data_IF_137092804032
#
_entry.id   IF_137092804032
#
_cell.length_a   1.000
_cell.length_b   1.000
_cell.length_c   1.000
_cell.angle_alpha   90.00
_cell.angle_beta   90.00
_cell.angle_gamma   90.00
#
_symmetry.space_group_name_H-M   'P 1'
#
loop_
_entity.id
_entity.type
_entity.pdbx_description
1 polymer ?
#
# COMPACT_ATOMS: atom_id res chain seq x y z
N UNK A 1 10.39 -35.88 9.83
CA UNK A 1 11.25 -34.06 9.95
C UNK A 1 9.96 -33.75 9.09
N UNK A 2 8.96 -33.08 9.68
CA UNK A 2 7.89 -32.27 9.34
C UNK A 2 8.39 -31.18 8.48
N UNK A 3 8.41 -31.12 7.06
CA UNK A 3 8.62 -30.55 6.31
C UNK A 3 7.73 -29.54 6.20
N UNK A 4 8.13 -28.22 6.50
CA UNK A 4 7.23 -26.54 6.41
C UNK A 4 5.80 -26.81 5.66
N UNK A 5 4.63 -27.32 5.98
CA UNK A 5 3.55 -26.46 5.48
C UNK A 5 3.22 -25.23 5.02
N UNK A 6 3.54 -24.81 4.14
CA UNK A 6 3.46 -23.19 3.68
C UNK A 6 2.22 -23.29 2.71
N UNK A 7 1.40 -23.06 3.49
CA UNK A 7 -0.08 -22.21 2.94
C UNK A 7 0.05 -20.81 2.47
N UNK A 8 0.73 -21.00 1.31
CA UNK A 8 0.70 -19.53 0.72
C UNK A 8 -0.63 -19.72 -0.57
N UNK A 9 -1.65 -19.27 -0.10
CA UNK A 9 -2.44 -18.27 -0.30
C UNK A 9 -4.04 -17.76 0.30
N UNK A 10 -3.85 -17.41 1.12
CA UNK A 10 -5.19 -16.85 2.25
C UNK A 10 -6.56 -16.97 1.67
N UNK A 11 -6.42 -16.27 0.49
CA UNK A 11 -8.00 -17.05 -0.98
C UNK A 11 -7.42 -16.27 -1.82
N UNK A 12 -8.23 -16.79 -3.26
CA UNK A 12 -7.91 -16.31 -4.49
C UNK A 12 -7.97 -14.88 -4.54
N UNK A 13 -7.32 -13.89 -5.38
CA UNK A 13 -7.31 -12.55 -5.74
C UNK A 13 -8.81 -12.18 -5.79
N UNK A 14 -9.64 -12.65 -6.33
CA UNK A 14 -11.33 -12.64 -6.81
C UNK A 14 -11.60 -12.62 -5.88
N UNK A 15 -11.25 -12.59 -4.27
CA UNK A 15 -12.48 -12.49 -3.02
C UNK A 15 -11.72 -11.41 -2.56
N UNK A 16 -12.81 -11.45 -1.73
CA UNK A 16 -12.69 -10.54 -0.51
C UNK A 16 -11.34 -9.81 0.06
N UNK A 17 -11.16 -11.42 0.22
CA UNK A 17 -9.71 -11.57 1.39
C UNK A 17 -8.38 -11.70 1.20
N UNK A 18 -8.33 -12.46 -0.52
CA UNK A 18 -7.59 -12.07 -1.39
C UNK A 18 -7.37 -10.51 -1.78
N UNK A 19 -7.95 -9.88 -1.91
CA UNK A 19 -7.81 -8.38 -2.46
C UNK A 19 -7.59 -7.94 -1.02
N UNK A 20 -7.72 -7.71 0.39
CA UNK A 20 -7.26 -7.25 1.01
C UNK A 20 -6.06 -7.56 1.33
N UNK A 21 -5.51 -8.83 1.44
CA UNK A 21 -3.85 -9.12 0.78
C UNK A 21 -3.47 -8.28 0.31
N UNK A 22 -3.64 -8.16 -0.95
CA UNK A 22 -3.42 -7.82 -1.94
C UNK A 22 -2.99 -6.01 -1.58
N UNK A 23 -4.04 -5.18 -1.63
CA UNK A 23 -3.98 -3.90 -0.78
C UNK A 23 -3.03 -3.70 0.07
N UNK A 24 -2.85 -4.55 0.98
CA UNK A 24 -2.00 -4.64 2.71
C UNK A 24 -0.51 -4.52 1.35
N UNK A 25 -0.47 -5.47 1.24
CA UNK A 25 0.74 -6.22 0.56
C UNK A 25 1.15 -4.83 -0.63
N UNK A 26 0.73 -4.19 -1.28
CA UNK A 26 0.90 -3.34 -2.13
C UNK A 26 1.15 -1.87 -1.61
N UNK A 27 0.31 -1.99 -0.30
CA UNK A 27 0.43 0.00 0.47
C UNK A 27 1.91 -0.79 1.45
N UNK A 28 1.96 -1.46 1.84
CA UNK A 28 2.94 -2.06 3.32
C UNK A 28 4.60 -2.46 2.53
N UNK A 29 4.38 -2.98 1.61
CA UNK A 29 6.24 -3.43 1.15
C UNK A 29 6.34 -2.27 0.49
N UNK A 30 7.65 -1.72 0.59
CA UNK A 30 8.14 -0.88 0.49
C UNK A 30 8.66 -0.44 -1.10
N UNK A 31 8.22 0.17 -1.91
CA UNK A 31 8.82 0.95 -3.49
C UNK A 31 10.41 1.36 -2.72
N UNK A 32 11.08 1.15 -4.06
CA UNK A 32 12.40 2.23 -4.31
C UNK A 32 11.88 3.73 -3.94
N UNK A 33 12.79 4.22 -3.39
CA UNK A 33 12.57 6.09 -3.13
C UNK A 33 13.00 6.42 -4.20
N UNK A 34 12.49 7.64 -4.59
CA UNK A 34 13.02 8.62 -5.75
C UNK A 34 14.38 9.07 -4.84
N UNK A 35 14.90 9.80 -5.90
CA UNK A 35 16.04 10.88 -5.52
C UNK A 35 14.97 12.29 -4.45
N UNK A 36 13.79 13.03 -4.87
CA UNK A 36 12.85 13.23 -4.22
C UNK A 36 12.73 12.92 -2.99
N UNK A 37 12.58 11.68 -2.43
CA UNK A 37 12.48 11.27 -1.59
C UNK A 37 13.16 11.01 -0.30
N UNK A 38 14.53 10.58 -1.47
CA UNK A 38 15.58 10.66 -0.15
C UNK A 38 15.99 12.16 -0.08
N UNK A 39 16.01 13.14 -1.23
CA UNK A 39 16.25 14.58 -0.90
C UNK A 39 15.27 14.72 0.56
N UNK A 40 13.72 14.41 0.27
CA UNK A 40 12.90 15.22 1.88
C UNK A 40 13.51 14.08 2.80
N UNK A 41 13.77 12.82 2.95
CA UNK A 41 13.77 12.34 4.29
C UNK A 41 15.25 12.72 4.51
N UNK A 42 16.16 13.33 4.16
CA UNK A 42 17.49 13.58 4.31
C UNK A 42 18.61 12.18 4.25
N UNK A 43 18.10 11.44 3.78
CA UNK A 43 18.70 9.94 3.91
C UNK A 43 18.62 9.29 2.37
N UNK A 44 19.70 8.53 2.47
CA UNK A 44 20.18 7.88 0.90
C UNK A 44 19.57 6.39 1.12
N UNK A 45 18.20 5.83 2.08
CA UNK A 45 17.82 4.80 2.32
C UNK A 45 17.12 4.61 0.72
N UNK A 46 17.32 3.36 0.62
CA UNK A 46 16.52 2.63 -0.93
C UNK A 46 15.01 2.21 -0.68
N UNK A 47 14.80 1.34 0.27
CA UNK A 47 13.88 0.51 0.21
C UNK A 47 14.20 -0.35 -0.80
N UNK A 48 12.78 -0.75 -1.04
CA UNK A 48 12.60 -1.95 -2.32
C UNK A 48 12.64 -3.46 -2.00
N UNK A 49 12.78 -4.21 -3.11
CA UNK A 49 13.46 -5.71 -2.55
C UNK A 49 14.09 -6.01 -3.56
N UNK A 50 15.20 -6.88 -3.46
CA UNK A 50 16.34 -7.20 -3.68
C UNK A 50 15.51 -8.64 -5.14
N UNK A 51 14.19 -8.98 -4.60
CA UNK A 51 13.60 -9.52 -6.06
C UNK A 51 13.40 -9.32 -6.94
N UNK A 52 13.11 -7.20 -6.76
CA UNK A 52 12.17 -6.73 -8.45
C UNK A 52 13.07 -6.92 -9.60
N UNK A 53 13.88 -7.90 -9.80
CA UNK A 53 14.86 -8.27 -10.93
C UNK A 53 14.24 -9.54 -11.41
N UNK A 54 13.54 -10.15 -10.29
CA UNK A 54 12.94 -11.61 -10.91
C UNK A 54 11.39 -11.77 -10.97
N UNK A 55 10.74 -10.91 -10.39
CA UNK A 55 9.17 -10.40 -10.11
C UNK A 55 8.78 -8.64 -10.03
N UNK A 56 7.87 -8.62 -10.72
CA UNK A 56 7.53 -7.57 -10.40
C UNK A 56 6.78 -7.51 -9.12
N UNK A 57 7.27 -6.70 -8.17
CA UNK A 57 6.42 -6.27 -6.52
C UNK A 57 5.72 -5.31 -6.87
N UNK A 58 4.65 -5.61 -5.66
CA UNK A 58 4.14 -4.01 -5.55
C UNK A 58 4.51 -3.31 -4.32
N UNK A 59 4.50 -2.37 -4.22
CA UNK A 59 5.00 -1.66 -3.33
C UNK A 59 4.45 0.26 -3.14
N UNK A 60 4.33 0.48 -2.20
CA UNK A 60 4.70 2.26 -2.12
C UNK A 60 5.75 2.42 -1.45
N UNK A 61 5.44 4.30 -1.71
CA UNK A 61 6.94 5.19 -1.06
C UNK A 61 6.17 5.70 -0.04
N UNK A 62 5.11 5.36 0.53
CA UNK A 62 4.63 6.07 1.80
C UNK A 62 5.80 5.80 3.15
N UNK A 63 5.89 4.52 3.31
CA UNK A 63 7.13 4.23 4.00
C UNK A 63 8.12 5.62 4.31
N UNK A 64 8.52 6.35 3.10
CA UNK A 64 9.44 7.37 3.10
C UNK A 64 8.87 8.86 4.06
N UNK A 65 7.64 8.72 4.44
CA UNK A 65 6.65 9.40 5.38
C UNK A 65 7.24 9.14 6.64
N UNK A 66 7.40 8.00 7.47
CA UNK A 66 7.47 7.60 8.42
C UNK A 66 7.88 9.27 9.28
N UNK A 67 9.14 9.49 9.28
CA UNK A 67 9.46 10.58 10.19
C UNK A 67 9.39 12.29 9.84
N UNK A 68 8.17 12.45 8.87
CA UNK A 68 7.96 13.82 7.82
C UNK A 68 6.77 13.90 9.17
N UNK A 69 6.85 15.75 9.36
CA UNK A 69 5.72 16.67 9.62
C UNK A 69 4.29 16.47 9.38
N UNK A 70 3.58 15.67 10.02
CA UNK A 70 1.73 15.62 9.47
C UNK A 70 1.38 17.20 9.03
N UNK A 71 2.08 17.33 8.10
CA UNK A 71 1.08 18.44 6.80
C UNK A 71 0.25 18.17 6.11
N UNK A 72 -0.54 19.13 5.44
CA UNK A 72 -1.62 18.53 4.49
C UNK A 72 -0.95 18.03 3.22
N UNK A 73 0.67 18.91 2.80
CA UNK A 73 1.89 18.03 1.88
C UNK A 73 2.16 16.67 2.13
N UNK A 74 1.94 16.55 3.14
CA UNK A 74 1.78 15.10 3.59
C UNK A 74 0.79 14.19 3.66
N UNK A 75 -0.02 14.27 3.99
CA UNK A 75 -1.42 13.75 3.94
C UNK A 75 -1.65 13.63 2.09
N UNK A 76 -1.86 14.53 1.21
CA UNK A 76 -1.55 14.43 -0.03
C UNK A 76 -0.77 13.73 -0.90
N UNK A 77 1.14 13.21 -0.39
CA UNK A 77 1.85 12.84 -0.66
C UNK A 77 1.57 11.39 -0.40
N UNK A 78 1.30 10.75 1.08
CA UNK A 78 0.98 9.78 1.22
C UNK A 78 -0.22 9.04 0.27
N UNK A 79 -1.86 10.13 0.63
CA UNK A 79 -3.00 9.94 -0.78
C UNK A 79 -1.98 9.31 -1.77
N UNK A 80 -1.40 10.11 -2.53
CA UNK A 80 -0.79 9.82 -3.55
C UNK A 80 0.09 7.96 -4.09
N UNK A 81 0.62 8.08 -3.03
CA UNK A 81 1.75 6.74 -2.94
C UNK A 81 0.92 5.82 -2.89
N UNK A 82 -0.25 5.71 -1.90
CA UNK A 82 -1.58 4.64 -1.99
C UNK A 82 -1.87 4.66 -2.99
N UNK A 83 -2.27 5.28 -3.73
CA UNK A 83 -3.22 5.33 -5.17
C UNK A 83 -2.25 4.66 -6.45
N UNK A 84 -0.79 5.55 -6.20
CA UNK A 84 0.33 4.76 -7.22
C UNK A 84 0.35 3.43 -6.83
N UNK A 85 0.25 2.93 -5.56
CA UNK A 85 0.54 1.24 -5.25
C UNK A 85 -0.59 0.64 -5.30
N UNK A 86 -1.47 1.24 -5.97
CA UNK A 86 -3.21 0.14 -6.20
C UNK A 86 -3.55 0.48 -7.39
N UNK A 87 -2.88 1.03 -8.40
CA UNK A 87 -3.20 1.56 -9.46
C UNK A 87 -3.07 0.28 -10.90
N UNK A 88 -2.40 -0.75 -10.03
CA UNK A 88 -2.25 -2.25 -11.00
C UNK A 88 -3.40 -2.87 -10.77
N UNK A 89 -4.11 -2.80 -9.39
CA UNK A 89 -5.74 -3.18 -9.45
C UNK A 89 -6.69 -3.36 -10.33
N UNK A 90 -6.36 -1.87 -10.69
CA UNK A 90 -6.95 -1.56 -11.71
C UNK A 90 -6.85 -1.86 -13.45
N UNK A 91 -5.54 -1.51 -13.48
CA UNK A 91 -5.09 -1.80 -14.96
C UNK A 91 -5.23 -3.32 -15.34
N UNK A 92 -5.32 -4.17 -14.48
CA UNK A 92 -5.05 -5.75 -14.27
C UNK A 92 -6.54 -6.11 -14.61
N UNK A 93 -7.67 -5.84 -14.31
CA UNK A 93 -8.89 -5.61 -13.95
C UNK A 93 -9.71 -6.54 -12.84
N UNK A 94 -8.90 -6.19 -11.79
CA UNK A 94 -9.18 -7.07 -10.27
C UNK A 94 -10.28 -6.25 -9.80
N UNK A 95 -10.08 -4.65 -9.90
CA UNK A 95 -10.99 -3.85 -9.53
C UNK A 95 -11.50 -2.88 -10.69
N UNK A 96 -12.89 -2.79 -10.03
CA UNK A 96 -13.23 -1.19 -11.15
C UNK A 96 -13.08 -0.05 -10.65
N UNK A 97 -12.58 0.24 -9.57
CA UNK A 97 -12.38 1.36 -8.99
C UNK A 97 -11.54 1.15 -7.53
N UNK A 98 -10.31 1.75 -7.22
CA UNK A 98 -10.27 2.37 -6.07
C UNK A 98 -9.72 4.04 -5.77
N UNK A 99 -10.13 3.50 -4.21
CA UNK A 99 -10.30 4.90 -3.59
C UNK A 99 -9.64 5.13 -2.43
N UNK A 100 -8.78 6.03 -1.98
CA UNK A 100 -7.69 6.37 -0.93
C UNK A 100 -8.32 7.56 -0.64
N UNK A 101 -8.93 7.40 0.58
CA UNK A 101 -9.21 8.48 1.77
C UNK A 101 -7.46 8.51 3.10
N UNK A 102 -7.31 9.89 2.43
CA UNK A 102 -6.31 10.15 3.94
C UNK A 102 -6.69 11.43 4.75
N UNK A 103 -6.17 10.99 6.31
CA UNK A 103 -6.78 12.20 6.62
C UNK A 103 -6.00 12.43 8.10
N UNK A 104 -5.98 13.53 8.60
CA UNK A 104 -5.23 13.55 9.65
C UNK A 104 -6.37 13.04 11.33
N UNK A 105 -6.22 11.83 12.29
CA UNK A 105 -6.58 11.24 12.69
C UNK A 105 -6.27 12.04 14.56
N UNK A 106 -4.74 12.63 14.28
CA UNK A 106 -4.65 13.40 15.75
C UNK A 106 -3.38 14.30 15.34
N UNK A 107 -2.99 15.05 16.01
CA UNK A 107 -2.06 15.92 15.92
C UNK A 107 -0.67 15.68 15.14
N UNK A 108 -0.42 14.21 15.80
CA UNK A 108 0.69 13.41 15.05
C UNK A 108 0.63 11.92 14.78
N UNK A 109 -0.98 11.85 13.85
CA UNK A 109 -1.23 10.63 13.67
C UNK A 109 -2.20 11.00 12.41
N UNK A 110 -1.52 9.67 11.07
CA UNK A 110 -2.50 9.99 10.43
C UNK A 110 -3.66 8.52 10.02
N UNK A 111 -4.52 8.93 9.75
CA UNK A 111 -5.27 7.91 9.22
C UNK A 111 -5.44 7.96 7.73
N UNK A 112 -6.05 6.73 7.19
CA UNK A 112 -5.97 5.89 5.81
C UNK A 112 -6.93 4.84 5.46
N UNK A 113 -7.50 4.41 4.63
CA UNK A 113 -8.43 4.36 4.04
C UNK A 113 -8.23 3.44 2.52
N UNK A 114 -8.95 2.49 2.27
CA UNK A 114 -9.04 1.92 0.55
C UNK A 114 -10.45 1.63 0.53
N UNK A 115 -11.24 2.32 -0.13
CA UNK A 115 -12.46 1.73 -0.64
C UNK A 115 -12.14 0.95 -1.98
N UNK A 116 -12.66 -0.08 -2.14
CA UNK A 116 -12.33 -0.80 -3.84
C UNK A 116 -13.90 -1.32 -3.97
N UNK A 117 -14.41 -1.14 -5.20
CA UNK A 117 -15.10 -1.78 -6.33
C UNK A 117 -14.86 -2.04 -7.35
N UNK A 118 -15.45 -3.27 -7.05
CA UNK A 118 -15.47 -5.12 -7.56
C UNK A 118 -16.42 -4.74 -9.01
N UNK A 119 -15.72 -5.63 -10.10
CA UNK A 119 -16.43 -5.74 -11.36
C UNK A 119 -17.96 -5.65 -11.09
N UNK A 120 -18.32 -6.46 -10.54
CA UNK A 120 -20.16 -6.21 -10.00
C UNK A 120 -20.58 -5.55 -9.87
N UNK A 121 -20.13 -4.51 -9.11
CA UNK A 121 -20.41 -3.20 -8.62
C UNK A 121 -20.42 -3.06 -7.35
N UNK A 122 -20.06 -4.28 -6.25
CA UNK A 122 -20.11 -4.34 -5.27
C UNK A 122 -18.82 -3.63 -4.35
N UNK A 123 -18.87 -3.13 -3.30
CA UNK A 123 -17.83 -2.63 -2.76
C UNK A 123 -17.43 -3.06 -1.00
N UNK A 124 -16.12 -2.56 -0.65
CA UNK A 124 -15.67 -2.85 0.60
C UNK A 124 -14.44 -1.68 1.20
N UNK A 125 -14.54 -1.93 2.24
CA UNK A 125 -13.38 -1.27 2.87
C UNK A 125 -12.44 -1.73 3.13
N UNK A 126 -11.07 -1.81 2.67
CA UNK A 126 -9.82 -2.20 3.66
C UNK A 126 -9.22 -0.79 4.38
N UNK A 127 -9.64 -0.87 5.83
CA UNK A 127 -9.26 -0.20 6.34
C UNK A 127 -7.36 -0.52 6.81
N UNK A 128 -6.42 1.14 6.22
CA UNK A 128 -5.53 0.72 6.56
C UNK A 128 -5.00 1.32 8.42
N UNK A 129 -5.98 1.19 9.25
CA UNK A 129 -5.96 1.33 10.55
C UNK A 129 -5.27 -0.35 11.24
N UNK A 130 -3.88 -0.64 11.27
CA UNK A 130 -3.88 -1.21 12.12
C UNK A 130 -2.04 -2.29 11.39
N UNK A 131 -1.68 -1.26 11.15
CA UNK A 131 -0.28 -2.30 11.85
C UNK A 131 -0.01 -2.36 13.06
N UNK A 132 -0.07 -3.04 13.61
CA UNK A 132 -0.36 -2.44 15.95
C UNK A 132 1.21 -1.87 15.85
N UNK A 133 1.61 -0.84 15.77
CA UNK A 133 2.84 -0.96 17.25
C UNK A 133 2.04 -1.06 18.68
#
# INVERSE_FOLDING_TARGET
MSHFNLTALTAPISSKEGLTHAVLQSVYNYAESTQNDRARMASNERGGTWSNELINVVGSRDWTLKRAKLTDETLSLSKRFCEESLAWLITDGHAKAVEVSVWREKPTQMGRNVMITLTDGSQFDVPLSKVNQ
#
